data_IF_407416147059
#
_entry.id   IF_407416147059
#
_cell.length_a   1.000
_cell.length_b   1.000
_cell.length_c   1.000
_cell.angle_alpha   90.00
_cell.angle_beta   90.00
_cell.angle_gamma   90.00
#
_symmetry.space_group_name_H-M   'P 1'
#
loop_
_entity.id
_entity.type
_entity.pdbx_description
1 polymer ?
#
# COMPACT_ATOMS: atom_id res chain seq x y z
N UNK A 1 16.31 -71.37 -13.84
CA UNK A 1 17.42 -70.89 -14.68
C UNK A 1 17.91 -69.38 -14.33
N UNK A 2 18.80 -69.65 -13.79
CA UNK A 2 20.06 -68.12 -14.07
C UNK A 2 19.40 -66.79 -12.88
N UNK A 3 19.59 -66.30 -12.11
CA UNK A 3 20.28 -65.57 -11.27
C UNK A 3 20.90 -64.31 -12.66
N UNK A 4 20.46 -62.79 -11.44
CA UNK A 4 21.41 -61.91 -11.13
C UNK A 4 20.77 -60.49 -11.02
N UNK A 5 21.16 -59.80 -9.76
CA UNK A 5 21.68 -58.64 -9.08
C UNK A 5 22.03 -57.20 -10.39
N UNK A 6 21.23 -56.22 -10.39
CA UNK A 6 22.15 -55.24 -10.46
C UNK A 6 21.71 -53.74 -10.02
N UNK A 7 22.01 -53.10 -8.68
CA UNK A 7 21.79 -51.72 -9.03
C UNK A 7 22.98 -50.75 -9.35
N UNK A 8 22.17 -50.42 -10.33
CA UNK A 8 22.87 -48.56 -11.10
C UNK A 8 23.70 -47.69 -10.01
N UNK A 9 24.76 -47.88 -10.06
CA UNK A 9 25.65 -47.07 -9.41
C UNK A 9 25.33 -45.23 -9.98
N UNK A 10 25.20 -44.61 -8.49
CA UNK A 10 25.89 -43.28 -8.40
C UNK A 10 26.50 -42.75 -9.85
N UNK A 11 26.12 -41.32 -10.26
CA UNK A 11 26.72 -40.53 -10.66
C UNK A 11 27.90 -40.37 -11.02
N UNK A 12 29.02 -40.43 -11.80
CA UNK A 12 30.09 -40.10 -11.87
C UNK A 12 30.24 -39.23 -13.80
N UNK A 13 29.89 -38.20 -13.29
CA UNK A 13 30.28 -37.35 -14.92
C UNK A 13 31.71 -37.00 -15.05
N UNK A 14 32.07 -37.51 -16.20
CA UNK A 14 33.28 -37.16 -16.93
C UNK A 14 33.87 -35.93 -16.77
N UNK A 15 35.13 -35.47 -16.70
CA UNK A 15 35.65 -34.18 -16.15
C UNK A 15 35.72 -33.15 -17.29
N UNK A 16 35.39 -33.94 -18.69
CA UNK A 16 35.14 -32.98 -19.61
C UNK A 16 33.18 -32.53 -19.75
N UNK A 17 32.55 -33.35 -19.04
CA UNK A 17 30.76 -33.07 -18.80
C UNK A 17 30.97 -32.12 -17.79
N UNK A 18 31.90 -32.14 -16.94
CA UNK A 18 31.77 -31.22 -15.57
C UNK A 18 32.13 -29.96 -16.21
N UNK A 19 32.82 -30.36 -16.78
CA UNK A 19 33.48 -28.45 -17.57
C UNK A 19 32.55 -27.94 -18.43
N UNK A 20 31.82 -28.65 -19.12
CA UNK A 20 30.72 -28.43 -19.66
C UNK A 20 29.29 -27.94 -18.74
N UNK A 21 29.03 -28.93 -18.03
CA UNK A 21 28.21 -28.24 -16.73
C UNK A 21 28.70 -27.16 -16.47
N UNK A 22 29.55 -27.08 -15.65
CA UNK A 22 30.05 -25.48 -14.84
C UNK A 22 30.73 -24.74 -15.93
N UNK A 23 30.38 -24.44 -17.09
CA UNK A 23 30.37 -23.63 -18.20
C UNK A 23 29.16 -23.06 -18.50
N UNK A 24 28.11 -24.25 -18.69
CA UNK A 24 26.69 -23.87 -18.70
C UNK A 24 26.38 -22.94 -17.53
N UNK A 25 26.48 -23.70 -16.82
CA UNK A 25 26.22 -23.09 -15.00
C UNK A 25 26.36 -21.94 -14.78
N UNK A 26 27.68 -21.58 -15.19
CA UNK A 26 28.51 -19.88 -15.34
C UNK A 26 27.85 -19.65 -16.26
N UNK A 27 27.64 -19.87 -17.62
CA UNK A 27 26.67 -18.85 -18.10
C UNK A 27 25.17 -18.56 -18.22
N UNK A 28 24.93 -19.75 -17.25
CA UNK A 28 22.88 -19.85 -16.46
C UNK A 28 23.30 -18.86 -15.30
N UNK A 29 24.17 -19.16 -14.70
CA UNK A 29 24.40 -17.92 -13.18
C UNK A 29 24.82 -16.50 -13.51
N UNK A 30 25.36 -16.45 -14.91
CA UNK A 30 25.49 -15.04 -15.32
C UNK A 30 24.08 -14.77 -16.31
N UNK A 31 23.46 -15.23 -16.23
CA UNK A 31 21.98 -14.95 -17.03
C UNK A 31 20.97 -15.03 -16.05
N UNK A 32 21.14 -15.69 -14.74
CA UNK A 32 20.23 -16.01 -13.36
C UNK A 32 19.62 -14.93 -12.54
N UNK A 33 20.65 -14.02 -12.54
CA UNK A 33 20.57 -12.92 -11.98
C UNK A 33 21.56 -11.46 -11.93
N UNK A 34 21.24 -11.23 -13.68
CA UNK A 34 20.95 -9.78 -13.83
C UNK A 34 19.38 -9.28 -14.02
N UNK A 35 19.22 -9.70 -12.40
CA UNK A 35 17.75 -8.15 -11.93
C UNK A 35 18.33 -7.17 -12.78
N UNK A 36 17.69 -6.50 -13.61
CA UNK A 36 18.14 -5.32 -14.01
C UNK A 36 18.20 -4.48 -13.23
N UNK A 37 18.72 -3.64 -12.63
CA UNK A 37 18.47 -2.65 -11.28
C UNK A 37 17.74 -1.65 -11.92
N UNK A 38 16.56 -1.99 -12.10
CA UNK A 38 15.03 -1.30 -12.49
C UNK A 38 14.63 -0.64 -11.44
N UNK A 39 16.01 0.52 -10.31
CA UNK A 39 15.91 0.99 -9.53
C UNK A 39 15.20 2.80 -10.30
N UNK A 40 13.79 2.92 -9.86
CA UNK A 40 13.32 4.00 -9.83
C UNK A 40 15.20 5.42 -9.43
N UNK A 41 14.66 6.18 -10.42
CA UNK A 41 15.87 7.29 -10.25
C UNK A 41 16.26 7.87 -8.67
N UNK A 42 17.21 7.50 -8.14
CA UNK A 42 17.54 7.41 -6.78
C UNK A 42 16.44 8.50 -6.04
N UNK A 43 16.57 9.44 -6.69
CA UNK A 43 16.13 11.51 -6.12
C UNK A 43 14.69 10.42 -6.56
N UNK A 44 13.66 10.69 -7.41
CA UNK A 44 12.54 10.14 -7.71
C UNK A 44 12.19 9.21 -6.00
N UNK A 45 12.73 8.26 -5.96
CA UNK A 45 12.38 6.96 -4.85
C UNK A 45 12.46 8.12 -3.17
N UNK A 46 13.75 8.72 -3.43
CA UNK A 46 13.76 9.61 -1.74
C UNK A 46 13.18 10.49 -2.08
N UNK A 47 12.60 11.39 -3.07
CA UNK A 47 11.42 12.17 -2.82
C UNK A 47 9.89 11.51 -1.93
N UNK A 48 9.89 10.02 -2.73
CA UNK A 48 8.46 9.26 -2.48
C UNK A 48 8.28 9.02 -1.01
N UNK A 49 9.85 8.52 -0.63
CA UNK A 49 9.59 8.07 0.71
C UNK A 49 9.85 9.72 1.51
N UNK A 50 10.17 10.72 1.43
CA UNK A 50 9.72 11.70 2.01
C UNK A 50 8.09 12.44 2.00
N UNK A 51 8.06 12.25 1.23
CA UNK A 51 6.53 12.22 1.22
C UNK A 51 5.57 11.37 1.65
N UNK A 52 5.94 10.31 1.65
CA UNK A 52 5.05 9.49 2.99
C UNK A 52 5.00 9.97 4.23
N UNK A 53 6.67 10.18 4.20
CA UNK A 53 6.22 10.86 6.19
C UNK A 53 5.96 11.75 6.02
N UNK A 54 5.64 12.86 5.47
CA UNK A 54 4.44 14.22 5.68
C UNK A 54 3.07 13.32 5.68
N UNK A 55 2.65 12.61 4.53
CA UNK A 55 1.19 12.40 4.30
C UNK A 55 1.47 11.22 6.24
N UNK A 56 2.08 10.97 6.42
CA UNK A 56 1.78 10.14 8.15
C UNK A 56 1.73 11.34 9.19
N UNK A 57 2.63 12.12 8.96
CA UNK A 57 1.98 13.10 9.84
C UNK A 57 1.08 14.21 9.50
N UNK A 58 0.67 14.30 8.38
CA UNK A 58 -0.79 14.62 8.22
C UNK A 58 -1.77 13.73 8.83
N UNK A 59 -1.69 12.48 8.89
CA UNK A 59 -2.68 11.13 9.46
C UNK A 59 -2.47 11.86 11.08
N UNK A 60 -1.41 12.16 11.43
CA UNK A 60 -1.05 11.91 12.87
C UNK A 60 -2.02 13.03 13.13
N UNK A 61 -1.46 14.25 12.70
CA UNK A 61 -1.86 15.71 13.16
C UNK A 61 -3.32 15.64 12.81
N UNK A 62 -4.16 15.69 11.95
CA UNK A 62 -5.31 15.55 11.49
C UNK A 62 -6.25 14.63 12.80
N UNK A 63 -5.14 13.63 13.21
CA UNK A 63 -5.83 12.58 13.97
C UNK A 63 -6.93 11.31 12.92
N UNK A 64 -6.73 11.35 11.77
CA UNK A 64 -7.23 10.78 10.97
C UNK A 64 -7.89 9.35 11.12
N UNK A 65 -9.27 8.95 10.89
CA UNK A 65 -9.93 7.90 11.30
C UNK A 65 -9.16 6.64 10.34
N UNK A 66 -8.47 5.30 11.14
CA UNK A 66 -7.77 4.29 10.30
C UNK A 66 -8.35 3.93 9.05
N UNK A 67 -9.39 3.71 9.10
CA UNK A 67 -9.73 3.60 7.68
C UNK A 67 -9.46 4.65 6.31
N UNK A 68 -9.87 5.88 6.87
CA UNK A 68 -9.84 7.48 6.25
C UNK A 68 -8.07 7.57 5.70
N UNK A 69 -7.16 7.02 6.63
CA UNK A 69 -6.23 7.64 6.63
C UNK A 69 -5.60 6.25 5.78
N UNK A 70 -5.71 4.93 5.93
CA UNK A 70 -5.58 4.28 4.92
C UNK A 70 -5.97 4.61 2.87
N UNK A 71 -6.95 4.88 2.98
CA UNK A 71 -7.85 5.29 1.68
C UNK A 71 -6.64 6.64 1.21
N UNK A 72 -6.31 7.79 2.00
CA UNK A 72 -5.72 8.58 1.76
C UNK A 72 -4.25 8.32 1.49
N UNK A 73 -3.46 6.64 2.09
CA UNK A 73 -2.34 6.61 1.27
C UNK A 73 -2.35 5.97 0.29
N UNK A 74 -3.40 5.38 -0.01
CA UNK A 74 -3.46 4.44 -1.22
C UNK A 74 -3.88 5.91 -2.63
N UNK A 75 -4.42 7.00 -2.56
CA UNK A 75 -4.64 7.61 -3.41
C UNK A 75 -3.23 8.61 -3.58
N UNK A 76 -2.88 9.06 -2.44
CA UNK A 76 -1.16 9.48 -2.50
C UNK A 76 -0.31 8.62 -3.28
N UNK A 77 -0.04 7.45 -2.55
CA UNK A 77 0.76 6.58 -3.16
C UNK A 77 0.60 6.13 -5.00
N UNK A 78 -0.43 5.63 -5.40
CA UNK A 78 -1.18 5.75 -6.40
C UNK A 78 -1.02 6.65 -7.34
N UNK A 79 -1.38 7.98 -7.46
CA UNK A 79 -1.08 9.46 -7.93
C UNK A 79 0.48 9.58 -8.05
N UNK A 80 1.69 9.34 -6.96
CA UNK A 80 3.13 9.19 -7.62
C UNK A 80 3.56 8.46 -8.53
N UNK A 81 2.51 6.84 -8.16
CA UNK A 81 2.87 6.07 -9.08
C UNK A 81 2.77 6.20 -10.59
N UNK A 82 1.17 6.48 -10.63
CA UNK A 82 1.10 7.18 -12.08
C UNK A 82 1.36 7.83 -12.77
N UNK A 83 2.15 9.64 -11.93
CA UNK A 83 2.61 10.44 -11.98
C UNK A 83 4.26 9.44 -13.04
N UNK A 84 4.88 8.94 -12.13
CA UNK A 84 6.14 8.34 -12.34
C UNK A 84 6.11 7.76 -13.86
N UNK A 85 5.20 6.66 -13.40
CA UNK A 85 5.27 6.25 -14.72
C UNK A 85 4.50 6.07 -15.82
N UNK A 86 3.93 7.02 -15.93
CA UNK A 86 3.65 8.15 -16.73
C UNK A 86 4.92 8.17 -17.79
N UNK A 87 6.20 9.05 -17.09
CA UNK A 87 7.57 9.21 -17.51
C UNK A 87 8.20 8.09 -18.03
N UNK A 88 8.46 7.17 -16.67
CA UNK A 88 9.12 5.60 -16.92
C UNK A 88 9.08 5.03 -17.95
N UNK A 89 7.49 4.69 -18.11
CA UNK A 89 6.79 3.97 -18.93
C UNK A 89 7.32 2.58 -18.78
N UNK A 90 7.63 1.73 -17.29
CA UNK A 90 7.89 0.59 -17.42
C UNK A 90 7.12 -0.41 -17.06
N UNK A 91 6.24 0.11 -16.50
CA UNK A 91 4.65 -0.14 -15.69
C UNK A 91 3.62 -0.37 -16.59
N UNK A 92 2.14 -0.91 -16.24
CA UNK A 92 1.23 -0.23 -16.93
C UNK A 92 0.06 0.52 -16.06
N UNK A 93 0.22 1.63 -16.34
CA UNK A 93 -1.33 2.63 -15.68
C UNK A 93 -2.14 1.41 -15.23
N UNK A 94 -2.82 1.70 -14.20
CA UNK A 94 -4.26 1.33 -13.49
C UNK A 94 -4.89 2.61 -13.12
N UNK A 95 -4.90 3.17 -13.74
CA UNK A 95 -6.26 4.28 -14.42
C UNK A 95 -6.18 5.07 -15.54
N UNK A 96 -5.34 4.27 -16.62
CA UNK A 96 -5.53 4.74 -18.09
C UNK A 96 -5.02 5.69 -18.01
N UNK A 97 -4.01 6.34 -16.95
CA UNK A 97 -3.30 7.61 -17.48
C UNK A 97 -2.20 7.56 -18.44
N UNK A 98 -2.20 8.35 -19.48
CA UNK A 98 -1.58 8.48 -20.42
C UNK A 98 0.24 8.42 -20.29
N UNK A 99 0.79 7.95 -21.08
CA UNK A 99 2.37 8.34 -21.26
C UNK A 99 2.31 9.44 -21.51
N UNK A 100 3.58 9.95 -21.05
CA UNK A 100 4.07 11.48 -20.84
C UNK A 100 5.62 11.72 -21.58
N UNK A 101 6.28 12.84 -21.74
CA UNK A 101 7.61 13.36 -22.11
C UNK A 101 8.86 12.61 -21.38
N UNK A 102 9.31 11.31 -21.57
CA UNK A 102 10.33 10.57 -21.20
C UNK A 102 11.49 11.80 -20.64
N UNK A 103 11.49 12.44 -21.35
CA UNK A 103 12.57 13.77 -20.22
C UNK A 103 12.02 14.52 -19.43
N UNK A 104 11.10 14.40 -18.94
CA UNK A 104 10.54 15.04 -17.78
C UNK A 104 10.81 14.42 -16.39
N UNK A 105 10.81 15.80 -15.51
CA UNK A 105 11.54 15.47 -14.23
C UNK A 105 10.76 14.25 -13.62
N UNK A 106 10.94 13.23 -13.29
CA UNK A 106 10.19 12.09 -12.69
C UNK A 106 10.32 12.25 -10.83
N UNK A 107 10.92 12.86 -10.14
CA UNK A 107 11.34 13.98 -8.89
C UNK A 107 10.37 14.74 -8.73
N UNK A 108 10.25 15.91 -9.97
CA UNK A 108 9.33 17.16 -9.66
C UNK A 108 7.82 16.22 -9.65
N UNK A 109 7.53 15.31 -10.75
CA UNK A 109 6.59 14.63 -10.96
C UNK A 109 5.71 13.78 -9.43
N UNK A 110 6.63 13.10 -8.93
CA UNK A 110 6.34 12.70 -7.74
C UNK A 110 5.74 13.48 -6.86
N UNK A 111 6.73 14.74 -6.28
CA UNK A 111 6.77 15.78 -5.42
C UNK A 111 5.40 16.32 -5.88
N UNK A 112 4.78 17.05 -6.69
CA UNK A 112 3.60 17.32 -7.22
C UNK A 112 2.51 16.67 -7.25
N UNK A 113 2.85 15.24 -7.41
CA UNK A 113 1.25 14.52 -6.97
C UNK A 113 1.57 13.93 -5.81
N UNK A 114 2.08 13.86 -4.99
CA UNK A 114 2.09 13.74 -3.67
C UNK A 114 1.42 14.83 -2.82
N UNK A 115 1.89 16.45 -3.39
CA UNK A 115 1.52 17.58 -2.91
C UNK A 115 -0.45 17.36 -3.06
N UNK A 116 -0.35 17.64 -4.12
CA UNK A 116 -1.61 18.35 -4.78
C UNK A 116 -2.84 16.72 -4.10
N UNK A 117 -2.40 15.82 -4.12
CA UNK A 117 -3.08 14.61 -3.31
C UNK A 117 -3.23 15.44 -1.98
N UNK A 118 -2.30 15.70 -1.57
CA UNK A 118 -2.41 16.24 -0.23
C UNK A 118 -3.01 17.01 0.25
N UNK A 119 -3.13 18.16 -0.18
CA UNK A 119 -3.60 19.14 0.06
C UNK A 119 -5.07 19.28 -0.14
N UNK A 120 -5.58 18.36 -1.06
CA UNK A 120 -7.14 17.84 -1.31
C UNK A 120 -7.44 16.96 -0.43
N UNK A 121 -6.81 16.23 0.70
CA UNK A 121 -7.17 15.37 1.16
C UNK A 121 -7.02 15.76 2.67
N UNK A 122 -6.12 17.17 2.83
CA UNK A 122 -5.84 17.42 4.18
C UNK A 122 -5.44 19.07 4.22
N UNK A 123 -7.00 19.77 3.91
CA UNK A 123 -6.80 21.26 3.76
C UNK A 123 -6.52 21.88 4.65
N UNK A 124 -6.94 21.76 5.57
CA UNK A 124 -6.26 22.42 7.35
C UNK A 124 -4.85 21.80 7.15
N UNK A 125 -4.26 21.42 6.81
CA UNK A 125 -2.48 21.42 6.63
C UNK A 125 -1.79 21.90 5.43
N UNK A 126 -2.71 22.49 4.76
CA UNK A 126 -2.13 23.20 3.34
C UNK A 126 -0.96 24.29 3.49
N UNK A 127 -1.04 24.99 4.60
CA UNK A 127 0.14 25.88 4.70
C UNK A 127 1.71 25.29 4.86
N UNK A 128 1.68 24.07 5.40
CA UNK A 128 2.51 23.06 5.57
C UNK A 128 3.11 22.63 4.82
N UNK A 129 2.15 22.21 4.03
CA UNK A 129 1.98 21.15 2.39
C UNK A 129 2.55 22.22 1.54
N UNK A 130 2.14 23.48 1.12
CA UNK A 130 2.97 24.58 0.41
C UNK A 130 4.22 25.01 0.40
N UNK A 131 4.84 25.07 1.92
CA UNK A 131 6.01 25.03 2.45
C UNK A 131 6.64 24.01 2.03
N UNK A 132 6.86 22.62 1.92
CA UNK A 132 7.15 21.14 1.88
C UNK A 132 7.18 20.99 0.30
N UNK A 133 6.42 21.23 -0.79
CA UNK A 133 6.57 21.85 -1.98
C UNK A 133 7.39 22.41 -2.33
N UNK A 134 7.24 23.85 -1.88
CA UNK A 134 8.26 24.79 -2.45
C UNK A 134 9.94 24.39 -2.10
N UNK A 135 9.98 23.50 -0.68
CA UNK A 135 11.03 23.36 -0.40
C UNK A 135 11.76 21.95 -1.41
N UNK A 136 10.82 21.46 -1.76
CA UNK A 136 11.21 19.70 -2.76
C UNK A 136 11.59 20.60 -4.24
N UNK A 137 10.66 20.99 -4.62
CA UNK A 137 11.15 22.05 -5.84
C UNK A 137 12.16 22.84 -6.00
N UNK A 138 12.25 23.42 -4.96
CA UNK A 138 14.01 23.96 -5.43
C UNK A 138 14.87 22.90 -5.21
N UNK A 139 14.80 21.98 -4.68
CA UNK A 139 15.75 21.02 -4.64
C UNK A 139 16.19 20.83 -5.96
N UNK A 140 15.67 20.51 -6.90
CA UNK A 140 15.51 20.16 -8.30
C UNK A 140 16.12 21.47 -9.46
N UNK A 141 16.56 21.00 -10.13
CA UNK A 141 17.14 21.50 -11.21
C UNK A 141 15.78 22.98 -12.05
N UNK A 142 16.12 23.70 -12.34
CA UNK A 142 15.28 24.77 -12.74
C UNK A 142 15.45 24.95 -14.20
N UNK A 143 14.68 23.76 -14.93
CA UNK A 143 14.38 23.66 -16.21
C UNK A 143 13.43 23.24 -16.50
N UNK A 144 12.84 23.35 -18.11
CA UNK A 144 11.91 23.02 -18.58
C UNK A 144 11.42 21.34 -18.30
N UNK A 145 12.21 20.45 -18.09
CA UNK A 145 11.67 19.14 -17.60
C UNK A 145 11.19 18.70 -16.42
N UNK A 146 11.43 19.65 -14.87
CA UNK A 146 10.97 20.11 -14.03
C UNK A 146 9.58 20.59 -13.68
N UNK A 147 9.63 21.64 -15.40
CA UNK A 147 7.83 22.21 -15.22
C UNK A 147 6.78 20.81 -16.16
N UNK A 148 7.66 20.34 -16.53
CA UNK A 148 6.80 19.23 -17.01
C UNK A 148 6.54 18.01 -15.95
N UNK A 149 7.50 18.26 -15.57
CA UNK A 149 7.33 16.62 -14.47
C UNK A 149 5.95 17.01 -13.37
N UNK A 150 6.18 18.73 -12.76
CA UNK A 150 4.84 19.43 -11.86
C UNK A 150 3.70 19.11 -12.43
N UNK A 151 3.34 19.46 -13.56
CA UNK A 151 2.37 19.45 -14.83
C UNK A 151 2.00 17.65 -14.70
N UNK A 152 2.58 16.95 -15.29
CA UNK A 152 2.34 15.61 -14.97
C UNK A 152 2.06 15.67 -13.60
N UNK A 153 2.72 15.36 -13.12
CA UNK A 153 2.02 15.17 -11.53
C UNK A 153 0.90 15.55 -10.76
N UNK A 154 0.63 16.70 -11.08
CA UNK A 154 -0.79 17.58 -10.74
C UNK A 154 -1.66 16.62 -11.46
N UNK A 155 -1.51 16.21 -12.62
CA UNK A 155 -2.72 15.72 -13.60
C UNK A 155 -2.98 14.46 -13.30
N UNK A 156 -1.86 14.03 -12.83
CA UNK A 156 -1.99 12.32 -12.20
C UNK A 156 -2.89 12.04 -10.96
N UNK A 157 -2.44 13.50 -10.20
CA UNK A 157 -3.52 13.24 -8.95
C UNK A 157 -4.63 13.48 -9.02
N UNK A 158 -5.18 14.49 -9.37
CA UNK A 158 -6.27 14.87 -9.99
C UNK A 158 -7.33 13.55 -10.78
N UNK A 159 -6.76 13.27 -11.62
CA UNK A 159 -7.15 11.80 -12.28
C UNK A 159 -7.56 10.86 -11.02
N UNK A 160 -6.47 10.47 -10.35
CA UNK A 160 -7.08 9.89 -9.31
C UNK A 160 -8.10 10.17 -8.26
N UNK A 161 -7.95 11.23 -7.53
CA UNK A 161 -8.63 11.95 -7.29
C UNK A 161 -10.79 12.00 -7.61
N UNK A 162 -10.25 12.82 -9.13
CA UNK A 162 -11.74 12.02 -9.64
C UNK A 162 -12.94 10.69 -9.68
N UNK A 163 -11.88 9.58 -9.95
CA UNK A 163 -12.13 7.96 -9.58
C UNK A 163 -12.57 8.11 -8.11
N UNK A 164 -12.29 8.52 -7.76
CA UNK A 164 -12.27 8.30 -5.95
C UNK A 164 -13.20 9.05 -5.34
N UNK A 165 -13.54 10.19 -6.50
CA UNK A 165 -14.94 11.44 -5.58
C UNK A 165 -15.86 10.71 -5.09
N UNK A 166 -16.48 9.81 -5.98
CA UNK A 166 -17.71 8.75 -6.00
C UNK A 166 -17.54 7.48 -5.51
N UNK A 167 -16.81 7.30 -5.07
CA UNK A 167 -16.38 5.77 -4.22
C UNK A 167 -16.80 5.43 -3.17
N UNK A 168 -17.73 6.60 -2.14
CA UNK A 168 -18.94 6.21 -1.12
C UNK A 168 -18.10 6.34 0.22
N UNK A 169 -16.50 6.98 0.38
CA UNK A 169 -15.78 7.39 1.63
C UNK A 169 -16.78 8.15 2.31
N UNK A 170 -17.42 9.17 1.55
CA UNK A 170 -17.47 10.92 1.96
C UNK A 170 -19.49 10.23 2.44
N UNK A 171 -20.02 9.06 2.41
CA UNK A 171 -21.28 8.60 2.57
C UNK A 171 -21.61 8.78 4.28
N UNK A 172 -22.42 9.00 4.44
CA UNK A 172 -23.13 9.33 6.48
C UNK A 172 -24.01 8.27 6.53
N UNK A 173 -23.78 7.20 7.24
CA UNK A 173 -24.71 6.36 7.30
C UNK A 173 -24.74 6.38 8.89
N UNK A 174 -26.30 6.34 9.30
CA UNK A 174 -26.65 5.81 10.84
C UNK A 174 -26.60 4.75 10.89
N UNK A 175 -25.97 4.58 12.37
CA UNK A 175 -26.22 3.11 12.91
C UNK A 175 -26.09 3.11 14.44
N UNK A 176 -27.56 2.88 14.63
CA UNK A 176 -27.67 2.35 16.14
C UNK A 176 -27.72 0.79 16.62
N UNK A 177 -26.93 0.81 17.64
CA UNK A 177 -26.65 -0.09 18.30
C UNK A 177 -28.00 -1.12 18.92
N UNK A 178 -28.23 -2.03 18.53
CA UNK A 178 -29.47 -2.89 19.47
C UNK A 178 -29.12 -2.87 20.69
N UNK A 179 -29.39 -3.38 21.64
CA UNK A 179 -29.80 -3.86 23.01
C UNK A 179 -29.55 -5.42 23.42
N UNK A 180 -29.51 -6.16 22.63
CA UNK A 180 -28.86 -7.83 22.64
C UNK A 180 -27.81 -7.77 23.19
N UNK A 181 -27.80 -9.23 23.98
CA UNK A 181 -26.19 -10.15 24.14
C UNK A 181 -25.64 -10.05 22.63
N UNK A 182 -24.87 -9.50 22.30
CA UNK A 182 -23.81 -10.01 21.19
C UNK A 182 -23.96 -8.46 20.65
N UNK A 183 -24.51 -7.94 20.60
CA UNK A 183 -24.97 -6.31 19.97
C UNK A 183 -23.58 -5.41 20.43
N UNK A 184 -22.90 -5.25 19.49
CA UNK A 184 -22.15 -4.01 19.50
C UNK A 184 -22.49 -2.92 20.80
N UNK A 185 -21.76 -2.47 21.58
CA UNK A 185 -21.76 -1.62 22.57
C UNK A 185 -20.57 -0.52 22.30
N UNK A 186 -21.72 0.87 22.49
CA UNK A 186 -20.27 2.27 23.00
C UNK A 186 -19.29 2.10 24.16
N UNK A 187 -18.15 2.05 23.79
CA UNK A 187 -17.38 1.63 25.61
C UNK A 187 -16.70 3.00 26.20
N UNK A 188 -16.55 2.80 27.41
CA UNK A 188 -15.94 3.50 27.88
C UNK A 188 -14.80 4.29 27.53
N UNK A 189 -14.14 5.44 27.91
CA UNK A 189 -14.47 6.48 28.54
C UNK A 189 -15.77 7.37 27.35
N UNK A 190 -15.25 7.33 26.21
CA UNK A 190 -15.77 8.25 25.56
C UNK A 190 -17.31 7.90 24.97
N UNK A 191 -17.43 6.91 25.36
CA UNK A 191 -18.64 6.14 24.79
C UNK A 191 -18.82 6.79 23.36
N UNK A 192 -18.20 6.49 22.37
CA UNK A 192 -18.01 7.21 20.69
C UNK A 192 -19.04 6.57 20.02
N UNK A 193 -19.37 7.41 19.36
CA UNK A 193 -20.00 6.75 17.73
C UNK A 193 -19.49 5.73 17.47
N UNK A 194 -20.54 4.77 16.71
CA UNK A 194 -19.90 3.88 15.77
C UNK A 194 -18.63 4.48 14.46
N UNK A 195 -17.83 4.06 14.11
CA UNK A 195 -16.67 4.70 13.77
C UNK A 195 -17.08 4.33 12.16
N UNK A 196 -17.61 5.14 10.79
CA UNK A 196 -17.81 4.91 9.97
C UNK A 196 -18.68 3.66 9.11
N UNK A 197 -19.73 3.13 9.32
CA UNK A 197 -20.41 2.41 9.97
C UNK A 197 -20.47 1.78 8.07
N UNK A 198 -20.54 2.48 6.98
CA UNK A 198 -21.07 2.24 5.79
C UNK A 198 -19.22 1.85 5.24
N UNK A 199 -18.27 1.76 6.26
CA UNK A 199 -16.91 1.74 5.09
C UNK A 199 -16.38 0.55 4.25
N UNK A 200 -17.04 -0.61 4.99
CA UNK A 200 -17.51 -2.05 4.39
C UNK A 200 -18.38 -1.81 2.51
N UNK A 201 -18.68 -0.52 2.41
CA UNK A 201 -19.50 -0.28 1.07
C UNK A 201 -19.22 0.46 0.35
N UNK A 202 -17.18 1.31 0.49
CA UNK A 202 -16.40 1.89 -0.25
C UNK A 202 -15.68 1.17 -1.32
N UNK A 203 -16.13 1.88 -2.25
CA UNK A 203 -15.75 0.74 -3.69
C UNK A 203 -14.54 0.53 -3.64
N UNK A 204 -13.38 -1.09 -3.56
CA UNK A 204 -12.30 -1.11 -3.02
C UNK A 204 -11.13 -0.52 -4.17
N UNK A 205 -10.07 -0.45 -4.29
CA UNK A 205 -9.03 -0.16 -4.69
C UNK A 205 -8.44 -1.77 -5.74
N UNK A 206 -8.59 -2.73 -5.21
CA UNK A 206 -8.52 -4.02 -5.95
C UNK A 206 -9.46 -5.02 -5.90
N UNK A 207 -9.76 -5.48 -4.79
CA UNK A 207 -11.07 -6.11 -4.53
C UNK A 207 -11.94 -6.44 -5.70
N UNK A 208 -12.54 -7.04 -5.53
CA UNK A 208 -13.96 -6.83 -6.42
C UNK A 208 -14.96 -6.69 -6.14
N UNK A 209 -14.99 -6.62 -4.67
CA UNK A 209 -16.46 -6.47 -3.86
C UNK A 209 -15.81 -6.03 -2.18
N UNK A 210 -16.31 -5.65 -1.47
CA UNK A 210 -16.18 -5.42 0.33
C UNK A 210 -16.33 -6.62 0.89
N UNK A 211 -17.10 -7.50 0.38
CA UNK A 211 -17.06 -9.13 0.70
C UNK A 211 -16.72 -9.97 0.55
N UNK A 212 -15.29 -9.72 -0.35
CA UNK A 212 -14.99 -10.78 -1.28
C UNK A 212 -14.14 -11.89 -0.28
N UNK A 213 -13.64 -10.65 1.12
CA UNK A 213 -13.06 -12.11 2.07
C UNK A 213 -14.17 -12.08 3.13
N UNK A 214 -15.49 -12.22 3.14
CA UNK A 214 -16.07 -11.90 4.56
C UNK A 214 -16.32 -13.26 4.76
N UNK A 215 -15.50 -13.51 6.26
CA UNK A 215 -15.26 -14.60 7.30
C UNK A 215 -16.87 -15.12 7.31
N UNK A 216 -16.39 -16.45 8.17
CA UNK A 216 -18.02 -17.26 8.58
C UNK A 216 -18.77 -16.60 9.65
N UNK A 217 -19.49 -16.56 10.14
CA UNK A 217 -20.22 -15.87 11.04
C UNK A 217 -19.69 -16.32 12.35
N UNK A 218 -19.30 -15.47 13.34
CA UNK A 218 -18.66 -15.30 14.90
C UNK A 218 -18.80 -16.74 15.78
N UNK A 219 -18.23 -17.10 16.77
CA UNK A 219 -19.05 -18.28 17.55
C UNK A 219 -20.34 -17.63 17.91
N UNK A 220 -21.36 -18.52 18.45
CA UNK A 220 -22.20 -18.37 19.32
C UNK A 220 -22.01 -18.42 20.45
N UNK A 221 -22.92 -17.16 21.30
CA UNK A 221 -22.71 -17.07 22.48
C UNK A 221 -22.73 -18.06 23.58
N UNK A 222 -23.62 -18.95 22.88
CA UNK A 222 -23.88 -19.82 23.82
C UNK A 222 -22.68 -21.10 23.63
N UNK A 223 -21.43 -20.68 22.74
CA UNK A 223 -20.66 -22.08 22.41
C UNK A 223 -19.74 -22.14 23.48
N UNK A 224 -19.00 -23.49 23.91
CA UNK A 224 -17.69 -23.06 24.33
C UNK A 224 -16.81 -22.76 23.83
N UNK A 225 -16.73 -22.99 22.90
CA UNK A 225 -15.68 -21.82 21.86
C UNK A 225 -15.65 -20.25 22.44
N UNK A 226 -17.17 -19.34 22.20
CA UNK A 226 -16.81 -18.51 22.57
C UNK A 226 -16.81 -18.03 23.98
N UNK A 227 -17.03 -18.94 25.25
CA UNK A 227 -16.41 -18.55 26.34
C UNK A 227 -15.10 -18.87 26.68
N UNK A 228 -14.19 -19.87 25.98
CA UNK A 228 -13.29 -20.06 26.17
C UNK A 228 -12.51 -18.92 25.42
N UNK A 229 -12.80 -18.18 24.16
CA UNK A 229 -11.80 -16.80 24.03
C UNK A 229 -12.89 -15.42 24.63
N UNK A 230 -13.56 -15.51 25.15
CA UNK A 230 -14.23 -14.58 26.39
C UNK A 230 -12.57 -14.90 27.35
N UNK A 231 -12.84 -15.63 28.20
CA UNK A 231 -11.91 -16.13 29.39
C UNK A 231 -10.12 -15.51 28.83
N UNK A 232 -10.10 -16.12 27.91
CA UNK A 232 -8.57 -15.85 27.43
C UNK A 232 -8.57 -14.03 27.44
N UNK A 233 -9.35 -13.66 26.74
CA UNK A 233 -9.61 -12.21 26.65
C UNK A 233 -9.36 -11.78 28.52
N UNK A 234 -10.49 -12.04 29.06
CA UNK A 234 -10.50 -11.71 30.48
C UNK A 234 -8.94 -11.66 31.29
N UNK A 235 -8.72 -12.68 31.15
CA UNK A 235 -7.03 -13.54 31.44
C UNK A 235 -5.56 -12.43 31.05
N UNK A 236 -5.32 -12.77 29.78
CA UNK A 236 -4.41 -11.58 29.21
C UNK A 236 -4.93 -10.40 29.18
N UNK A 237 -5.97 -9.97 29.53
CA UNK A 237 -6.90 -8.06 28.97
C UNK A 237 -6.39 -7.47 30.35
N UNK A 238 -6.57 -7.99 31.51
CA UNK A 238 -6.70 -7.38 32.68
C UNK A 238 -5.48 -6.94 33.02
N UNK A 239 -5.89 -5.47 33.40
CA UNK A 239 -4.64 -3.91 33.27
C UNK A 239 -3.84 -5.06 34.50
N UNK A 240 -3.68 -5.65 35.49
CA UNK A 240 -2.77 -6.47 36.28
C UNK A 240 -3.17 -8.21 36.32
N UNK A 241 -3.05 -8.28 34.42
CA UNK A 241 -2.56 -9.99 34.31
C UNK A 241 -1.32 -10.02 34.91
N UNK A 242 -1.16 -11.36 35.26
CA UNK A 242 0.26 -12.18 35.63
C UNK A 242 0.29 -13.20 35.08
N UNK A 243 -0.29 -12.79 33.70
CA UNK A 243 -0.07 -14.21 32.78
C UNK A 243 0.72 -13.14 31.71
N UNK A 244 -0.26 -12.41 31.19
CA UNK A 244 0.39 -11.60 30.25
C UNK A 244 2.00 -10.45 30.31
N UNK A 245 3.05 -11.23 29.34
CA UNK A 245 4.17 -11.08 29.80
C UNK A 245 4.56 -9.48 28.88
#
# INVERSE_FOLDING_TARGET
>A
MFFLSHLPRLFRLSRAEYRRRRNSLAACLSEIQQFETRQMPAAAAAVAHEWNAILLDCIREQKAAPPVASRAMAITSSAVFEAVNAIDRSYVSRVQFPAADPTASMPAAAVSAAWNSLVTLFPARKAVLDARFAASIASLPDDSARAAGIEIGRQASVRLLEIRSTDGADRTVEYVPGSAAGDWQKTPPAFAAPLLPHWGSVQPFVLSSGSQFRPPEPPKLSSSEYARDLNEVQQLGAVNSTVRT
#
